data_IF_411925364696
#
_entry.id   IF_411925364696
#
_cell.length_a   1.000
_cell.length_b   1.000
_cell.length_c   1.000
_cell.angle_alpha   90.00
_cell.angle_beta   90.00
_cell.angle_gamma   90.00
#
_symmetry.space_group_name_H-M   'P 1'
#
loop_
_entity.id
_entity.type
_entity.pdbx_description
1 polymer ?
#
# COMPACT_ATOMS: atom_id res chain seq x y z
N UNK A 1 33.57 9.36 8.48
CA UNK A 1 31.71 9.47 8.32
C UNK A 1 31.44 8.37 9.03
N UNK A 2 30.76 8.31 9.87
CA UNK A 2 30.13 7.10 10.94
C UNK A 2 28.59 6.94 10.75
N UNK A 3 28.00 5.99 9.93
CA UNK A 3 26.50 5.98 9.99
C UNK A 3 26.39 4.71 11.02
N UNK A 4 24.71 4.84 10.91
CA UNK A 4 24.59 3.66 11.61
C UNK A 4 23.00 3.47 10.63
N UNK A 5 22.63 2.00 10.75
CA UNK A 5 21.79 1.38 10.25
C UNK A 5 20.55 1.30 10.57
N UNK A 6 19.23 1.39 10.60
CA UNK A 6 17.81 1.16 10.88
C UNK A 6 17.14 0.33 9.78
N UNK A 7 17.09 -0.69 10.25
CA UNK A 7 16.29 -1.48 9.03
C UNK A 7 14.75 -1.80 9.39
N UNK A 8 13.89 -1.69 8.74
CA UNK A 8 12.65 -1.93 9.04
C UNK A 8 12.07 -3.31 7.96
N UNK A 9 11.50 -4.04 8.34
CA UNK A 9 10.77 -5.25 7.37
C UNK A 9 9.82 -5.50 8.09
N UNK A 10 8.82 -6.08 7.05
CA UNK A 10 7.51 -6.34 7.37
C UNK A 10 7.63 -8.15 6.59
N UNK A 11 6.42 -8.54 7.30
CA UNK A 11 6.50 -9.67 6.73
C UNK A 11 5.18 -10.23 6.19
N UNK A 12 5.37 -11.35 5.30
CA UNK A 12 5.17 -11.87 3.86
C UNK A 12 3.78 -12.01 4.52
N UNK A 13 2.62 -12.35 4.85
CA UNK A 13 1.69 -11.68 5.49
C UNK A 13 0.82 -10.81 5.24
N UNK A 14 1.62 -9.40 4.99
CA UNK A 14 0.99 -8.20 4.92
C UNK A 14 0.65 -8.32 3.31
N UNK A 15 1.25 -9.07 2.58
CA UNK A 15 1.09 -8.73 1.03
C UNK A 15 -0.31 -9.29 0.78
N UNK A 16 -1.08 -9.94 1.51
CA UNK A 16 -2.36 -10.11 1.28
C UNK A 16 -3.59 -9.12 1.20
N UNK A 17 -3.19 -8.03 1.96
CA UNK A 17 -3.50 -7.06 2.30
C UNK A 17 -3.49 -5.46 1.12
N UNK A 18 -4.16 -5.07 1.15
CA UNK A 18 -4.27 -3.93 -0.22
C UNK A 18 -3.18 -2.98 0.44
N UNK A 19 -2.59 -2.15 -0.25
CA UNK A 19 -1.70 -0.96 0.02
C UNK A 19 -2.22 -0.08 0.64
N UNK A 20 -3.80 0.63 0.50
CA UNK A 20 -4.76 1.56 1.00
C UNK A 20 -4.74 1.41 2.23
N UNK A 21 -4.98 -0.28 2.86
CA UNK A 21 -5.22 -0.94 4.30
C UNK A 21 -3.93 -0.67 5.48
N UNK A 22 -2.71 -0.99 4.41
CA UNK A 22 -1.48 -1.74 5.29
C UNK A 22 -0.71 0.06 5.38
N UNK A 23 -1.20 0.77 4.38
CA UNK A 23 -0.80 2.34 4.34
C UNK A 23 1.04 1.94 4.08
N UNK A 24 1.26 1.11 3.45
CA UNK A 24 2.83 1.01 2.80
C UNK A 24 2.69 0.02 1.39
N UNK A 25 3.99 0.27 0.76
CA UNK A 25 4.04 -0.95 -0.57
C UNK A 25 4.93 -1.16 -0.69
N UNK A 26 5.15 -2.80 -1.26
CA UNK A 26 6.71 -3.09 -1.92
C UNK A 26 7.09 -3.29 -2.70
N UNK A 27 8.24 -3.37 -3.28
CA UNK A 27 8.62 -3.04 -3.97
C UNK A 27 8.96 -3.23 -5.89
N UNK A 28 7.89 -4.80 -5.53
CA UNK A 28 7.33 -5.48 -6.62
C UNK A 28 5.72 -4.82 -7.12
N UNK A 29 5.37 -4.33 -6.32
CA UNK A 29 3.83 -3.77 -6.74
C UNK A 29 4.29 -2.02 -7.24
N UNK A 30 4.78 -2.27 -8.53
CA UNK A 30 5.18 -0.72 -9.18
C UNK A 30 3.67 -0.57 -9.83
N UNK A 31 3.14 1.33 -10.16
CA UNK A 31 2.40 1.32 -10.66
C UNK A 31 3.12 2.69 -10.81
N UNK A 32 4.44 2.50 -11.18
CA UNK A 32 5.31 3.85 -12.29
C UNK A 32 5.41 3.51 -13.53
N UNK A 33 5.01 4.70 -14.32
CA UNK A 33 5.30 4.95 -15.36
C UNK A 33 6.89 4.55 -15.99
N UNK A 34 7.39 5.66 -15.14
CA UNK A 34 9.34 5.67 -15.43
C UNK A 34 9.72 4.53 -14.93
N UNK A 35 9.72 3.78 -13.98
CA UNK A 35 10.10 2.24 -13.20
C UNK A 35 9.05 1.61 -13.13
N UNK A 36 9.99 0.24 -13.34
CA UNK A 36 9.21 -1.28 -13.18
C UNK A 36 9.23 -1.25 -11.49
N UNK A 37 10.00 -0.86 -10.67
CA UNK A 37 10.32 -1.19 -9.26
C UNK A 37 9.52 0.48 -8.45
N UNK A 38 8.88 -0.16 -7.48
CA UNK A 38 8.69 1.03 -6.45
C UNK A 38 8.98 1.56 -5.65
N UNK A 39 9.50 2.46 -5.64
CA UNK A 39 10.11 3.27 -4.50
C UNK A 39 9.22 4.65 -3.54
N UNK A 40 9.63 4.47 -2.80
CA UNK A 40 8.75 6.18 -1.71
C UNK A 40 9.73 7.56 -2.65
N UNK A 41 10.93 7.11 -3.42
CA UNK A 41 11.87 8.45 -3.98
C UNK A 41 11.30 8.29 -5.17
N UNK A 42 11.18 6.80 -6.41
CA UNK A 42 10.90 7.00 -7.11
C UNK A 42 8.99 7.55 -7.43
N UNK A 43 8.61 7.48 -6.41
CA UNK A 43 6.86 8.07 -6.49
C UNK A 43 7.30 9.21 -6.80
N UNK A 44 7.57 10.12 -5.94
CA UNK A 44 7.40 11.17 -5.60
C UNK A 44 8.47 11.89 -6.59
N UNK A 45 9.65 11.50 -7.30
CA UNK A 45 10.15 11.98 -8.90
C UNK A 45 9.37 11.70 -9.83
N UNK A 46 8.69 10.84 -10.07
CA UNK A 46 7.73 10.66 -11.17
C UNK A 46 6.03 11.24 -10.84
N UNK A 47 5.94 11.29 -9.85
CA UNK A 47 4.70 13.31 -8.79
C UNK A 47 5.57 14.26 -9.80
N UNK A 48 6.74 14.40 -9.27
CA UNK A 48 7.62 15.90 -9.82
C UNK A 48 7.62 15.69 -11.05
N UNK A 49 7.82 15.02 -11.86
CA UNK A 49 7.97 15.14 -13.34
C UNK A 49 6.47 15.28 -14.00
N UNK A 50 5.86 14.80 -13.69
CA UNK A 50 4.15 15.11 -14.12
C UNK A 50 3.53 16.43 -13.77
N UNK A 51 3.88 16.70 -12.65
CA UNK A 51 3.83 18.37 -12.02
C UNK A 51 4.44 19.33 -13.40
N UNK A 52 5.64 19.06 -13.24
CA UNK A 52 6.78 19.82 -14.23
C UNK A 52 6.03 19.85 -15.62
N UNK A 53 5.62 18.57 -15.94
CA UNK A 53 4.91 18.02 -17.36
C UNK A 53 3.47 19.44 -17.52
N UNK A 54 3.23 18.93 -16.74
CA UNK A 54 1.19 19.64 -16.40
C UNK A 54 1.35 21.45 -16.57
N UNK A 55 2.85 21.59 -15.78
CA UNK A 55 3.01 23.15 -15.60
C UNK A 55 3.19 24.40 -16.56
N UNK A 56 4.53 23.10 -16.95
CA UNK A 56 5.40 24.24 -18.55
C UNK A 56 5.39 22.65 -19.87
N UNK A 57 4.69 22.09 -19.92
CA UNK A 57 4.16 21.33 -20.94
C UNK A 57 5.56 20.10 -21.17
N UNK A 58 6.70 20.10 -20.07
CA UNK A 58 8.22 19.81 -20.42
C UNK A 58 8.46 18.74 -19.39
N UNK A 59 9.55 17.66 -19.20
CA UNK A 59 9.95 16.96 -18.18
C UNK A 59 11.59 17.41 -18.05
N UNK A 60 12.20 17.63 -16.71
CA UNK A 60 13.55 17.71 -16.78
C UNK A 60 14.74 17.27 -17.25
N UNK A 61 15.69 17.10 -17.54
CA UNK A 61 16.63 16.26 -18.36
C UNK A 61 17.52 14.89 -17.31
N UNK A 62 17.21 15.76 -15.74
CA UNK A 62 17.57 14.60 -15.02
C UNK A 62 16.40 13.67 -14.79
N UNK A 63 15.35 13.52 -14.74
CA UNK A 63 14.73 12.42 -15.06
C UNK A 63 14.89 11.24 -15.74
N UNK A 64 14.55 10.07 -15.25
CA UNK A 64 14.13 9.36 -16.55
C UNK A 64 12.87 9.48 -17.48
N UNK A 65 13.17 9.58 -19.13
CA UNK A 65 12.12 10.00 -20.33
C UNK A 65 11.66 8.83 -20.86
N UNK A 66 10.24 8.60 -20.98
CA UNK A 66 9.67 7.64 -22.26
C UNK A 66 9.41 8.33 -23.72
N UNK A 67 9.30 7.50 -24.15
CA UNK A 67 9.39 7.61 -25.58
C UNK A 67 7.94 8.79 -25.66
N UNK A 68 8.13 9.73 -26.33
CA UNK A 68 6.70 10.63 -26.63
C UNK A 68 6.57 11.92 -25.74
N UNK A 69 7.92 12.19 -24.61
CA UNK A 69 7.65 13.00 -23.59
C UNK A 69 8.79 13.94 -24.37
N UNK A 70 8.67 15.28 -24.25
CA UNK A 70 9.83 16.13 -24.55
C UNK A 70 10.50 17.05 -23.49
N UNK A 71 12.07 16.58 -23.67
CA UNK A 71 12.87 17.13 -22.67
C UNK A 71 12.38 19.02 -22.71
N UNK A 72 12.71 19.59 -21.22
CA UNK A 72 12.57 20.65 -21.22
C UNK A 72 14.41 21.55 -21.61
N UNK A 73 13.86 22.31 -22.33
CA UNK A 73 14.94 23.43 -22.93
C UNK A 73 14.76 24.45 -21.65
N UNK A 74 16.02 25.40 -22.35
CA UNK A 74 16.36 26.84 -21.49
C UNK A 74 14.80 27.36 -20.88
N UNK A 75 14.11 27.61 -22.11
CA UNK A 75 12.75 28.10 -21.41
C UNK A 75 11.71 27.59 -20.65
N UNK A 76 12.20 25.91 -20.96
CA UNK A 76 10.95 25.27 -19.90
C UNK A 76 11.60 24.91 -18.54
N UNK A 77 13.16 25.02 -18.43
CA UNK A 77 13.73 25.27 -17.24
C UNK A 77 13.63 26.69 -16.66
N UNK A 78 13.39 28.09 -17.47
CA UNK A 78 13.04 28.65 -16.66
C UNK A 78 11.35 29.07 -16.35
N UNK A 79 10.36 28.38 -17.21
CA UNK A 79 9.20 27.91 -16.39
C UNK A 79 9.27 27.30 -15.22
N UNK A 80 10.42 26.30 -14.77
CA UNK A 80 9.90 25.62 -14.05
C UNK A 80 10.71 26.66 -12.70
N UNK A 81 11.65 27.34 -13.25
CA UNK A 81 12.16 27.99 -12.30
C UNK A 81 11.26 29.18 -11.19
N UNK A 82 10.35 29.70 -11.91
CA UNK A 82 8.89 30.01 -11.42
C UNK A 82 7.92 29.58 -10.88
N UNK A 83 7.92 28.24 -10.86
CA UNK A 83 6.72 27.28 -10.10
C UNK A 83 7.72 26.55 -8.97
N UNK A 84 9.28 26.52 -8.89
CA UNK A 84 9.97 25.95 -7.80
C UNK A 84 8.90 25.70 -6.12
N UNK A 85 8.68 26.73 -5.93
CA UNK A 85 7.89 26.19 -4.57
C UNK A 85 6.98 25.21 -4.97
N UNK A 86 6.23 25.27 -5.79
CA UNK A 86 4.87 24.51 -5.95
C UNK A 86 5.90 22.92 -6.52
N UNK A 87 6.89 22.99 -7.07
CA UNK A 87 7.21 21.47 -7.37
C UNK A 87 8.05 21.11 -5.83
N UNK A 88 8.72 22.02 -5.14
CA UNK A 88 9.15 21.34 -4.29
C UNK A 88 8.14 20.82 -2.76
N UNK A 89 7.11 21.87 -2.64
CA UNK A 89 6.39 21.20 -1.56
C UNK A 89 5.40 20.63 -1.52
N UNK A 90 4.58 20.43 -3.47
CA UNK A 90 3.91 19.28 -3.38
C UNK A 90 2.69 18.99 -2.51
N UNK A 91 2.36 19.84 -2.39
CA UNK A 91 1.32 20.26 -1.27
C UNK A 91 0.15 19.34 -1.49
N UNK A 92 0.03 18.38 -0.72
CA UNK A 92 -1.37 17.35 -0.99
C UNK A 92 -1.54 17.09 -2.47
N UNK A 93 -0.89 16.92 -3.20
CA UNK A 93 -0.99 16.71 -4.73
C UNK A 93 -0.48 14.94 -5.10
N UNK A 94 0.24 14.51 -4.04
CA UNK A 94 0.82 13.22 -4.48
C UNK A 94 0.49 12.11 -3.52
N UNK A 95 0.03 11.11 -3.92
CA UNK A 95 -0.41 10.17 -2.90
C UNK A 95 0.61 8.92 -2.87
N UNK A 96 1.77 9.51 -2.28
CA UNK A 96 2.75 7.99 -2.28
C UNK A 96 3.22 7.76 -1.04
N UNK A 97 2.97 6.13 -1.06
CA UNK A 97 3.19 5.59 0.21
C UNK A 97 4.34 5.23 0.31
N UNK A 98 5.22 4.87 1.73
CA UNK A 98 6.30 4.37 1.87
C UNK A 98 6.64 3.24 2.07
N UNK A 99 7.68 2.88 1.27
CA UNK A 99 8.36 1.16 1.57
C UNK A 99 7.59 0.43 2.55
N UNK A 100 7.40 -0.72 2.48
CA UNK A 100 7.43 -1.50 3.14
C UNK A 100 8.44 -2.15 4.03
N UNK A 101 9.74 -2.26 3.38
CA UNK A 101 10.97 -3.02 3.78
C UNK A 101 11.67 -1.52 3.38
N UNK A 102 12.51 -1.27 4.19
CA UNK A 102 13.22 0.27 4.10
C UNK A 102 14.79 -0.21 5.22
N UNK A 103 15.27 0.68 4.66
CA UNK A 103 17.07 0.62 5.08
C UNK A 103 17.28 2.26 5.42
N UNK A 104 17.19 2.44 7.04
CA UNK A 104 17.74 3.96 6.96
C UNK A 104 19.24 4.50 7.29
N UNK A 105 20.20 4.77 6.77
CA UNK A 105 21.13 4.91 7.36
C UNK A 105 21.42 6.28 8.08
N UNK A 106 21.56 6.75 9.36
CA UNK A 106 21.83 7.82 10.26
C UNK A 106 23.34 8.28 10.21
N UNK A 107 23.21 9.32 10.07
CA UNK A 107 25.16 9.50 10.30
C UNK A 107 25.22 10.42 11.86
N UNK A 108 25.71 9.59 12.25
CA UNK A 108 26.15 10.09 13.78
C UNK A 108 27.18 10.82 14.37
N UNK A 109 28.62 10.20 13.13
CA UNK A 109 29.74 11.20 13.62
C UNK A 109 30.16 11.63 12.56
N UNK A 110 30.75 12.94 12.28
CA UNK A 110 31.70 13.46 10.89
C UNK A 110 33.14 14.29 11.31
N UNK A 111 33.53 12.55 11.46
CA UNK A 111 35.14 13.24 11.84
C UNK A 111 35.96 13.70 10.62
N UNK A 112 35.85 15.53 10.49
CA UNK A 112 36.41 16.35 9.41
C UNK A 112 38.32 15.99 9.61
N UNK A 113 39.16 15.72 9.31
CA UNK A 113 40.30 16.13 9.12
C UNK A 113 40.39 17.20 8.15
N UNK A 114 41.06 18.15 8.58
CA UNK A 114 41.36 19.20 7.72
C UNK A 114 42.78 18.61 6.96
N UNK A 115 42.52 18.59 5.66
CA UNK A 115 44.02 18.05 4.51
C UNK A 115 43.79 19.20 3.53
N UNK A 116 45.52 19.70 3.99
CA UNK A 116 45.75 20.95 2.80
C UNK A 116 45.78 20.92 1.26
N UNK A 117 45.32 19.42 0.35
CA UNK A 117 45.45 19.42 -0.80
C UNK A 117 44.50 18.24 -1.33
N UNK A 118 43.24 17.80 -0.65
CA UNK A 118 42.40 17.08 -0.53
C UNK A 118 40.88 17.00 0.34
N UNK A 119 40.06 16.52 -0.39
CA UNK A 119 39.00 16.08 0.42
C UNK A 119 39.27 14.33 0.90
N UNK A 120 39.57 14.17 1.89
CA UNK A 120 39.47 12.45 2.04
C UNK A 120 38.52 12.15 2.52
N UNK A 121 36.92 11.55 1.93
CA UNK A 121 35.83 11.20 2.71
C UNK A 121 36.05 9.51 3.16
N UNK A 122 36.18 9.56 3.80
CA UNK A 122 36.39 8.13 4.78
C UNK A 122 35.06 7.69 5.48
N UNK A 123 34.19 6.53 5.24
CA UNK A 123 32.62 6.43 5.77
C UNK A 123 32.79 4.99 6.07
N UNK A 124 32.18 4.84 7.07
CA UNK A 124 32.75 3.12 7.38
C UNK A 124 31.04 3.05 8.96
N UNK A 125 30.58 1.78 9.38
CA UNK A 125 29.89 1.75 9.91
C UNK A 125 30.51 2.02 11.03
N UNK A 126 30.20 3.07 12.57
CA UNK A 126 30.33 2.75 13.64
C UNK A 126 30.10 2.05 14.47
N UNK A 127 28.91 1.35 14.60
CA UNK A 127 28.34 -0.15 15.32
C UNK A 127 27.59 -0.94 13.60
N UNK A 128 27.49 -2.08 14.07
CA UNK A 128 26.92 -3.00 13.45
C UNK A 128 25.90 -3.29 14.22
N UNK A 129 24.71 -2.80 12.87
CA UNK A 129 22.87 -2.74 13.25
C UNK A 129 22.29 -3.84 14.15
N UNK A 130 22.45 -3.72 15.56
CA UNK A 130 21.71 -4.47 15.90
C UNK A 130 20.41 -5.22 16.10
N UNK A 131 19.67 -3.96 15.83
CA UNK A 131 18.16 -3.79 16.07
C UNK A 131 17.22 -3.95 14.07
N UNK A 132 16.35 -4.37 14.65
CA UNK A 132 15.72 -4.55 13.34
C UNK A 132 14.08 -4.53 13.60
N UNK A 133 13.41 -3.54 13.15
CA UNK A 133 11.69 -3.46 13.47
C UNK A 133 11.31 -4.49 12.66
N UNK A 134 10.03 -4.93 13.09
CA UNK A 134 9.60 -6.14 12.48
C UNK A 134 8.21 -5.27 12.68
N UNK A 135 7.49 -5.34 11.46
CA UNK A 135 5.89 -4.80 11.06
C UNK A 135 4.95 -6.20 11.03
N UNK A 136 4.23 -6.85 11.47
CA UNK A 136 3.32 -7.52 11.74
C UNK A 136 1.81 -7.63 11.53
N UNK A 137 1.02 -8.09 10.95
CA UNK A 137 -0.58 -8.00 11.00
C UNK A 137 -0.78 -8.80 12.42
N UNK A 138 -1.33 -7.87 12.85
CA UNK A 138 -1.94 -8.43 13.76
C UNK A 138 -3.29 -9.31 14.46
N UNK A 139 -4.22 -8.53 13.23
CA UNK A 139 -5.83 -9.59 13.26
C UNK A 139 -5.87 -9.60 12.15
N UNK A 140 -6.12 -10.99 11.74
CA UNK A 140 -6.59 -11.65 10.54
C UNK A 140 -7.71 -12.32 10.68
N UNK A 141 -8.67 -12.34 9.48
CA UNK A 141 -9.18 -13.54 8.80
C UNK A 141 -10.04 -14.42 10.22
N UNK A 142 -8.80 -15.55 9.91
CA UNK A 142 -8.37 -15.98 10.99
C UNK A 142 -9.41 -15.76 12.19
N UNK A 143 -8.26 -15.02 12.77
CA UNK A 143 -8.71 -14.41 14.23
C UNK A 143 -9.97 -13.85 14.59
N UNK A 144 -10.58 -13.18 13.26
CA UNK A 144 -12.28 -12.96 13.65
C UNK A 144 -12.98 -14.16 14.03
N UNK A 145 -12.90 -14.91 13.09
CA UNK A 145 -13.46 -15.86 12.88
C UNK A 145 -13.03 -17.06 14.43
N UNK A 146 -12.20 -17.12 14.60
CA UNK A 146 -11.78 -17.67 16.28
C UNK A 146 -12.30 -17.30 17.42
N UNK A 147 -12.36 -15.48 17.55
CA UNK A 147 -13.21 -14.91 18.34
C UNK A 147 -14.42 -15.01 18.58
N UNK A 148 -15.36 -14.95 17.03
CA UNK A 148 -16.77 -14.94 17.33
C UNK A 148 -17.47 -16.67 17.41
N UNK A 149 -16.42 -17.03 16.76
CA UNK A 149 -17.04 -19.09 16.81
C UNK A 149 -16.21 -19.05 18.76
N UNK A 150 -15.57 -18.41 18.95
CA UNK A 150 -15.48 -18.64 20.77
C UNK A 150 -16.58 -18.21 21.65
N UNK A 151 -16.72 -17.00 21.02
CA UNK A 151 -17.97 -16.22 21.78
C UNK A 151 -19.27 -17.20 21.57
N UNK A 152 -19.58 -17.41 20.07
CA UNK A 152 -20.70 -18.15 20.07
C UNK A 152 -21.19 -19.68 20.87
N UNK A 153 -19.72 -20.51 20.86
CA UNK A 153 -19.57 -21.12 21.21
C UNK A 153 -20.09 -21.44 23.07
N UNK A 154 -19.22 -20.29 23.52
CA UNK A 154 -19.04 -20.35 24.87
C UNK A 154 -20.67 -20.04 25.62
N UNK A 155 -21.25 -18.87 25.08
CA UNK A 155 -22.53 -18.54 25.37
C UNK A 155 -23.89 -18.95 24.65
N UNK A 156 -23.81 -19.78 23.56
CA UNK A 156 -25.14 -20.20 23.35
C UNK A 156 -24.98 -21.75 22.79
N UNK A 157 -23.51 -22.38 23.53
CA UNK A 157 -23.54 -23.59 22.61
C UNK A 157 -23.36 -24.47 21.53
N UNK A 158 -23.91 -23.57 20.62
CA UNK A 158 -23.69 -23.44 19.01
C UNK A 158 -22.60 -24.14 18.13
N UNK A 159 -22.65 -24.62 18.12
CA UNK A 159 -21.29 -25.28 16.83
C UNK A 159 -21.55 -24.94 15.80
N UNK A 160 -20.68 -25.18 14.26
CA UNK A 160 -21.30 -24.95 12.87
C UNK A 160 -22.20 -25.95 12.49
N UNK A 161 -22.27 -27.15 13.23
CA UNK A 161 -23.35 -28.30 13.21
C UNK A 161 -24.70 -27.96 13.13
N UNK A 162 -24.82 -27.55 14.53
CA UNK A 162 -26.05 -26.65 15.10
C UNK A 162 -26.28 -25.37 13.94
N UNK A 163 -25.92 -24.70 13.64
CA UNK A 163 -26.13 -23.50 12.65
C UNK A 163 -26.36 -24.42 10.85
N UNK A 164 -25.69 -25.67 10.64
CA UNK A 164 -26.34 -26.20 9.61
C UNK A 164 -28.01 -26.96 9.53
N UNK A 165 -28.17 -27.67 10.79
CA UNK A 165 -29.56 -27.95 10.95
C UNK A 165 -30.43 -26.51 11.07
N UNK A 166 -30.30 -25.71 11.39
CA UNK A 166 -31.50 -24.20 11.16
C UNK A 166 -31.23 -24.15 10.06
N UNK A 167 -30.27 -24.04 9.50
CA UNK A 167 -30.74 -23.38 7.79
C UNK A 167 -30.89 -24.84 7.13
N UNK A 168 -30.97 -25.81 7.37
CA UNK A 168 -31.98 -26.96 6.88
C UNK A 168 -33.49 -27.13 7.16
N UNK A 169 -33.85 -26.99 8.73
CA UNK A 169 -35.23 -26.80 8.81
C UNK A 169 -35.66 -25.21 8.18
N UNK A 170 -35.12 -24.22 8.41
CA UNK A 170 -35.18 -23.25 7.56
C UNK A 170 -35.83 -23.20 6.22
N UNK A 171 -34.70 -23.79 5.30
CA UNK A 171 -34.86 -24.20 4.01
C UNK A 171 -35.68 -25.03 3.67
N UNK A 172 -36.37 -26.20 4.54
CA UNK A 172 -37.20 -26.71 4.21
C UNK A 172 -38.38 -26.24 4.19
N UNK A 173 -38.72 -25.66 5.51
CA UNK A 173 -39.52 -25.34 6.23
C UNK A 173 -39.92 -23.97 4.89
N UNK A 174 -39.39 -23.42 4.56
CA UNK A 174 -39.52 -21.97 3.74
C UNK A 174 -40.18 -22.70 2.09
N UNK A 175 -38.73 -23.73 1.71
CA UNK A 175 -40.16 -24.69 0.46
C UNK A 175 -41.43 -24.75 1.04
N UNK A 176 -41.32 -25.92 1.48
CA UNK A 176 -43.16 -26.27 1.71
C UNK A 176 -44.08 -25.06 2.22
N UNK A 177 -43.74 -23.78 2.76
CA UNK A 177 -44.18 -22.78 2.47
C UNK A 177 -44.74 -22.22 1.72
N UNK A 178 -43.51 -21.96 0.23
CA UNK A 178 -43.82 -21.69 -0.87
C UNK A 178 -44.40 -22.34 -1.85
N UNK A 179 -44.20 -23.92 -1.93
CA UNK A 179 -44.66 -25.04 -2.58
C UNK A 179 -46.31 -25.44 -2.21
N UNK A 180 -46.61 -24.95 -0.76
CA UNK A 180 -48.32 -25.04 -0.18
C UNK A 180 -48.90 -23.35 -0.97
N UNK A 181 -48.06 -22.40 -0.80
CA UNK A 181 -48.61 -21.01 -1.62
C UNK A 181 -49.07 -21.36 -3.05
N UNK A 182 -48.05 -21.99 -3.48
CA UNK A 182 -47.79 -21.83 -5.50
C UNK A 182 -48.65 -23.10 -5.78
N UNK A 183 -49.10 -24.55 -4.55
CA UNK A 183 -50.36 -25.07 -4.87
C UNK A 183 -51.81 -24.16 -4.59
N UNK A 184 -52.18 -23.45 -3.66
CA UNK A 184 -53.19 -22.63 -3.39
C UNK A 184 -53.75 -21.58 -4.68
N UNK A 185 -52.50 -21.29 -5.47
CA UNK A 185 -52.48 -20.29 -6.50
C UNK A 185 -52.96 -20.92 -7.78
N UNK A 186 -52.55 -22.20 -7.76
CA UNK A 186 -52.39 -22.91 -8.72
C UNK A 186 -54.14 -23.76 -8.67
N UNK A 187 -54.89 -23.67 -7.58
CA UNK A 187 -55.76 -24.39 -7.94
C UNK A 187 -56.90 -22.77 -8.17
N UNK A 188 -56.22 -22.14 -7.38
CA UNK A 188 -57.75 -20.84 -7.88
C UNK A 188 -57.28 -20.94 -9.35
N UNK A 189 -56.30 -20.41 -10.52
CA UNK A 189 -56.23 -20.37 -11.87
C UNK A 189 -57.07 -21.44 -12.61
N UNK A 190 -57.18 -23.09 -12.23
CA UNK A 190 -57.79 -23.89 -12.36
C UNK A 190 -58.88 -24.07 -11.98
N UNK A 191 -59.57 -23.36 -11.02
CA UNK A 191 -61.01 -23.06 -11.06
C UNK A 191 -61.84 -22.37 -11.54
N UNK A 192 -61.04 -21.31 -12.09
CA UNK A 192 -61.69 -19.80 -13.01
C UNK A 192 -61.22 -20.52 -14.68
N UNK A 193 -60.96 -21.48 -15.07
CA UNK A 193 -61.31 -22.22 -16.38
C UNK A 193 -62.06 -23.65 -16.22
#
# INVERSE_FOLDING_TARGET
MHLSGLTIFTTDRAHVLAPSQRKCRFYDESDLRHSPVYSYVLCRMECRASLAKRLCGCIPHFYRHLDGEKVCDVSGMHCLSKYKEILITMKNRCSCYPNCNDVNYVVEDLDTREWFLGTNLQWGFKDYPRMRLRRDVIFGFTDVLVYVGGMAGLFLGCSVLSFIEIIYFFTIRLFWYVTKYGKSTREIYNAEY
#
